data_IF_551762861404
#
_entry.id   IF_551762861404
#
_cell.length_a   1.000
_cell.length_b   1.000
_cell.length_c   1.000
_cell.angle_alpha   90.00
_cell.angle_beta   90.00
_cell.angle_gamma   90.00
#
_symmetry.space_group_name_H-M   'P 1'
#
loop_
_entity.id
_entity.type
_entity.pdbx_description
1 polymer ?
#
# COMPACT_ATOMS: atom_id res chain seq x y z
N UNK A 1 -40.59 51.67 -62.29
CA UNK A 1 -39.33 50.83 -62.81
C UNK A 1 -38.45 52.04 -61.59
N UNK A 2 -38.41 51.22 -60.95
CA UNK A 2 -37.68 49.93 -59.91
C UNK A 2 -37.64 50.00 -58.43
N UNK A 3 -38.23 49.04 -58.40
CA UNK A 3 -38.14 47.31 -58.07
C UNK A 3 -37.02 47.56 -56.20
N UNK A 4 -37.68 47.81 -55.25
CA UNK A 4 -37.93 47.62 -54.24
C UNK A 4 -36.86 45.82 -53.73
N UNK A 5 -35.83 45.93 -53.36
CA UNK A 5 -35.35 44.59 -52.89
C UNK A 5 -35.61 44.06 -51.91
N UNK A 6 -36.35 43.24 -51.58
CA UNK A 6 -36.76 42.26 -50.30
C UNK A 6 -35.37 41.50 -49.86
N UNK A 7 -35.20 41.60 -49.05
CA UNK A 7 -33.74 40.94 -48.23
C UNK A 7 -34.69 39.93 -47.64
N UNK A 8 -34.10 38.57 -48.27
CA UNK A 8 -34.67 37.10 -47.45
C UNK A 8 -34.03 36.94 -46.51
N UNK A 9 -34.53 37.04 -44.85
CA UNK A 9 -34.04 36.26 -44.25
C UNK A 9 -33.79 34.77 -43.72
N UNK A 10 -32.57 34.78 -43.78
CA UNK A 10 -31.78 33.23 -43.61
C UNK A 10 -32.46 32.96 -42.20
N UNK A 11 -33.42 31.69 -42.11
CA UNK A 11 -33.81 31.24 -41.37
C UNK A 11 -32.52 30.47 -40.47
N UNK A 12 -32.14 30.32 -39.29
CA UNK A 12 -31.27 29.38 -39.36
C UNK A 12 -31.48 27.81 -38.97
N UNK A 13 -30.50 27.28 -39.56
CA UNK A 13 -30.86 25.66 -39.63
C UNK A 13 -30.74 25.05 -38.64
N UNK A 14 -31.91 23.77 -38.38
CA UNK A 14 -31.70 23.48 -37.00
C UNK A 14 -30.17 23.33 -36.28
N UNK A 15 -29.70 23.10 -34.89
CA UNK A 15 -28.28 23.11 -34.45
C UNK A 15 -27.89 21.67 -34.60
N UNK A 16 -27.38 21.35 -35.75
CA UNK A 16 -26.84 19.92 -35.53
C UNK A 16 -26.27 19.51 -34.53
N UNK A 17 -26.74 18.03 -33.78
CA UNK A 17 -26.81 17.86 -32.72
C UNK A 17 -24.92 17.66 -32.68
N UNK A 18 -24.15 18.18 -31.34
CA UNK A 18 -22.86 18.12 -31.25
C UNK A 18 -23.23 16.84 -30.13
N UNK A 19 -24.21 15.87 -30.07
CA UNK A 19 -24.37 14.99 -28.93
C UNK A 19 -23.37 13.86 -28.91
N UNK A 20 -22.08 13.46 -29.72
CA UNK A 20 -21.37 12.42 -29.61
C UNK A 20 -20.02 13.04 -29.03
N UNK A 21 -19.93 14.49 -29.26
CA UNK A 21 -18.41 14.77 -28.61
C UNK A 21 -18.49 15.22 -27.35
N UNK A 22 -19.96 15.66 -26.64
CA UNK A 22 -19.77 15.84 -25.11
C UNK A 22 -19.85 14.02 -24.60
N UNK A 23 -20.68 13.10 -25.34
CA UNK A 23 -20.95 11.74 -24.49
C UNK A 23 -19.44 11.30 -24.25
N UNK A 24 -18.31 11.43 -25.28
CA UNK A 24 -17.04 11.14 -24.96
C UNK A 24 -16.88 11.26 -23.92
N UNK A 25 -16.36 12.62 -24.05
CA UNK A 25 -15.59 13.56 -23.28
C UNK A 25 -16.12 13.26 -21.48
N UNK A 26 -17.46 13.59 -21.65
CA UNK A 26 -17.75 12.70 -19.90
C UNK A 26 -17.63 11.63 -19.39
N UNK A 27 -17.45 10.51 -20.55
CA UNK A 27 -17.74 9.31 -20.41
C UNK A 27 -15.63 9.10 -19.72
N UNK A 28 -15.03 9.86 -20.83
CA UNK A 28 -13.24 9.81 -20.03
C UNK A 28 -12.87 10.61 -18.71
N UNK A 29 -14.16 11.53 -18.42
CA UNK A 29 -14.23 12.14 -17.10
C UNK A 29 -14.49 11.40 -15.82
N UNK A 30 -15.63 10.55 -16.47
CA UNK A 30 -16.07 9.29 -15.22
C UNK A 30 -15.00 8.73 -15.10
N UNK A 31 -14.16 8.11 -15.86
CA UNK A 31 -13.54 7.24 -15.61
C UNK A 31 -11.70 7.53 -14.67
N UNK A 32 -11.91 9.04 -15.00
CA UNK A 32 -10.80 9.63 -14.27
C UNK A 32 -11.25 10.02 -12.81
N UNK A 33 -12.47 10.45 -12.84
CA UNK A 33 -13.30 10.34 -11.24
C UNK A 33 -12.72 8.83 -10.44
N UNK A 34 -13.35 7.84 -11.15
CA UNK A 34 -13.47 6.43 -10.66
C UNK A 34 -11.71 5.92 -10.00
N UNK A 35 -11.10 6.02 -10.98
CA UNK A 35 -9.95 5.95 -10.84
C UNK A 35 -9.07 6.68 -9.72
N UNK A 36 -9.39 7.99 -9.81
CA UNK A 36 -9.12 8.98 -8.36
C UNK A 36 -9.29 8.59 -7.26
N UNK A 37 -11.14 7.86 -7.23
CA UNK A 37 -12.02 7.34 -6.20
C UNK A 37 -11.07 6.22 -5.56
N UNK A 38 -11.05 5.06 -6.24
CA UNK A 38 -10.31 4.03 -6.19
C UNK A 38 -8.87 3.72 -5.76
N UNK A 39 -8.13 4.70 -6.49
CA UNK A 39 -6.36 5.16 -5.60
C UNK A 39 -6.49 5.54 -4.59
N UNK A 40 -7.58 6.84 -3.87
CA UNK A 40 -7.61 7.20 -3.00
C UNK A 40 -8.35 6.31 -1.62
N UNK A 41 -9.08 5.23 -1.96
CA UNK A 41 -9.60 4.33 -0.74
C UNK A 41 -8.29 3.13 -0.93
N UNK A 42 -7.34 2.85 -1.78
CA UNK A 42 -6.30 1.54 -1.88
C UNK A 42 -5.47 2.40 -1.19
N UNK A 43 -5.36 3.78 -1.21
CA UNK A 43 -3.73 4.24 -0.33
C UNK A 43 -4.01 5.25 0.74
N UNK A 44 -5.23 5.07 1.32
CA UNK A 44 -6.29 5.67 2.29
C UNK A 44 -5.55 7.05 2.01
N UNK A 45 -6.01 7.53 1.10
CA UNK A 45 -5.65 9.39 0.52
C UNK A 45 -4.57 9.70 0.47
N UNK A 46 -2.93 8.81 0.34
CA UNK A 46 -2.20 9.28 -0.08
C UNK A 46 -2.05 8.83 -1.59
N UNK A 47 -1.16 10.02 -2.20
CA UNK A 47 -1.00 9.54 -3.67
C UNK A 47 -0.28 8.50 -4.07
N UNK A 48 -0.88 7.82 -5.07
CA UNK A 48 -0.44 6.53 -5.52
C UNK A 48 1.30 6.37 -5.98
N UNK A 49 1.54 7.93 -6.91
CA UNK A 49 2.85 8.26 -7.18
C UNK A 49 3.49 8.51 -6.07
N UNK A 50 3.05 9.28 -5.03
CA UNK A 50 4.28 9.69 -4.04
C UNK A 50 4.20 8.79 -2.84
N UNK A 51 3.74 7.71 -2.56
CA UNK A 51 3.97 6.10 -1.90
C UNK A 51 5.19 5.29 -3.11
N UNK A 52 5.18 4.89 -4.50
CA UNK A 52 5.69 4.68 -5.07
C UNK A 52 7.11 5.33 -5.13
N UNK A 53 7.36 6.33 -5.18
CA UNK A 53 8.75 7.58 -5.00
C UNK A 53 9.43 7.37 -3.85
N UNK A 54 8.46 7.58 -3.00
CA UNK A 54 9.20 7.31 -1.40
C UNK A 54 10.30 5.79 -1.67
N UNK A 55 8.84 5.23 -1.45
CA UNK A 55 9.86 3.63 -1.89
C UNK A 55 10.99 3.07 -2.91
N UNK A 56 10.73 4.10 -3.96
CA UNK A 56 12.36 3.91 -4.81
C UNK A 56 13.37 4.60 -4.16
N UNK A 57 13.11 5.85 -3.63
CA UNK A 57 14.08 6.70 -2.91
C UNK A 57 14.94 6.10 -2.34
N UNK A 58 14.50 5.54 -1.26
CA UNK A 58 14.91 4.83 -0.18
C UNK A 58 15.67 3.37 -0.60
N UNK A 59 14.82 2.60 -1.70
CA UNK A 59 15.29 1.32 -2.02
C UNK A 59 16.61 1.77 -2.70
N UNK A 60 16.88 2.98 -3.63
CA UNK A 60 17.79 3.05 -4.09
C UNK A 60 19.34 3.42 -3.20
N UNK A 61 18.86 4.50 -2.27
CA UNK A 61 19.37 4.30 -1.22
C UNK A 61 20.18 3.17 -0.66
N UNK A 62 19.55 2.15 0.04
CA UNK A 62 19.76 1.46 0.45
C UNK A 62 20.61 0.24 -0.51
N UNK A 63 20.31 0.04 -1.76
CA UNK A 63 20.76 -0.89 -3.24
C UNK A 63 22.18 -0.27 -2.93
N UNK A 64 22.49 1.48 -3.05
CA UNK A 64 23.87 1.79 -2.90
C UNK A 64 24.76 1.60 -1.49
N UNK A 65 23.85 0.87 -0.73
CA UNK A 65 24.69 1.17 0.54
C UNK A 65 25.45 -0.09 1.52
N UNK A 66 26.52 -1.43 0.42
CA UNK A 66 26.72 -1.91 0.98
C UNK A 66 26.98 -2.78 2.21
N UNK A 67 28.02 -1.50 3.04
CA UNK A 67 28.11 -1.81 4.14
C UNK A 67 26.75 -1.86 4.98
N UNK A 68 25.45 -1.20 5.01
CA UNK A 68 23.94 -0.84 5.86
C UNK A 68 23.56 -2.50 5.37
N UNK A 69 23.55 -2.75 4.14
CA UNK A 69 22.99 -3.96 3.59
C UNK A 69 23.67 -5.46 4.49
N UNK A 70 25.14 -5.53 4.92
CA UNK A 70 25.53 -6.40 5.22
C UNK A 70 25.22 -6.15 6.76
N UNK A 71 25.11 -4.88 7.72
CA UNK A 71 24.90 -5.03 8.72
C UNK A 71 23.21 -5.24 9.16
N UNK A 72 22.36 -4.82 8.08
CA UNK A 72 21.08 -5.48 7.93
C UNK A 72 20.91 -6.78 8.08
N UNK A 73 21.61 -7.63 7.12
CA UNK A 73 21.67 -9.11 6.84
C UNK A 73 22.43 -9.71 8.14
N UNK A 74 23.30 -9.10 8.68
CA UNK A 74 24.11 -10.01 9.74
C UNK A 74 23.08 -9.50 11.31
N UNK A 75 21.98 -8.35 11.10
CA UNK A 75 21.07 -8.16 12.49
C UNK A 75 20.13 -9.42 12.11
N UNK A 76 19.71 -9.41 10.85
CA UNK A 76 18.38 -10.55 10.37
C UNK A 76 19.06 -11.67 10.69
N UNK A 77 20.00 -12.22 10.57
CA UNK A 77 20.20 -13.92 10.98
C UNK A 77 20.78 -14.09 12.49
N UNK A 78 20.89 -13.32 12.72
CA UNK A 78 20.69 -13.78 14.62
C UNK A 78 19.14 -13.93 15.09
N UNK A 79 18.40 -12.66 14.37
CA UNK A 79 17.06 -13.06 14.63
C UNK A 79 16.36 -14.27 14.35
N UNK A 80 16.30 -14.77 12.79
CA UNK A 80 16.19 -15.92 12.25
C UNK A 80 16.80 -17.27 12.94
N UNK A 81 18.44 -17.08 13.83
CA UNK A 81 18.91 -18.38 14.06
C UNK A 81 18.01 -18.36 15.89
N UNK A 82 17.45 -16.90 16.27
CA UNK A 82 16.72 -17.26 17.68
C UNK A 82 15.16 -17.52 17.72
N UNK A 83 14.41 -17.44 16.23
CA UNK A 83 13.34 -17.80 15.80
C UNK A 83 13.78 -19.44 15.45
N UNK A 84 14.48 -20.19 15.05
CA UNK A 84 14.78 -21.68 14.76
C UNK A 84 14.80 -22.38 16.23
N UNK A 85 16.09 -21.99 16.92
CA UNK A 85 16.24 -22.03 18.12
C UNK A 85 15.04 -22.42 18.94
N UNK A 86 13.68 -21.59 18.60
CA UNK A 86 12.44 -21.41 19.16
C UNK A 86 11.53 -23.16 19.20
N UNK A 87 11.72 -23.04 17.41
CA UNK A 87 10.86 -24.25 16.95
C UNK A 87 11.14 -25.32 17.42
N UNK A 88 12.02 -25.81 18.22
CA UNK A 88 12.08 -27.72 18.87
C UNK A 88 11.59 -27.79 20.29
N UNK A 89 11.44 -26.29 21.04
CA UNK A 89 10.70 -26.42 22.36
C UNK A 89 9.07 -26.18 21.67
N UNK A 90 9.23 -25.15 21.39
CA UNK A 90 7.48 -24.80 21.02
C UNK A 90 6.56 -26.14 19.73
N UNK A 91 7.49 -26.81 19.37
CA UNK A 91 6.38 -28.03 19.01
C UNK A 91 6.54 -28.89 19.69
N UNK A 92 7.32 -29.27 20.64
CA UNK A 92 7.28 -30.44 21.79
C UNK A 92 6.59 -30.30 23.12
N UNK A 93 6.39 -28.61 23.30
CA UNK A 93 6.34 -28.32 24.68
C UNK A 93 4.81 -27.28 24.44
N UNK A 94 3.66 -27.35 25.02
CA UNK A 94 2.38 -26.92 24.80
C UNK A 94 2.96 -24.95 25.22
N UNK A 95 3.99 -24.45 25.79
CA UNK A 95 3.83 -23.87 26.63
C UNK A 95 5.23 -23.46 26.47
N UNK A 96 5.95 -23.85 25.08
CA UNK A 96 7.83 -23.61 25.69
C UNK A 96 8.28 -21.98 25.47
N UNK A 97 8.81 -21.86 26.68
CA UNK A 97 9.51 -20.14 26.92
C UNK A 97 9.57 -19.35 25.11
N UNK A 98 9.04 -18.26 25.83
CA UNK A 98 9.36 -17.00 24.59
C UNK A 98 10.60 -16.98 24.49
N UNK A 99 11.21 -16.73 22.90
CA UNK A 99 12.46 -16.40 22.73
C UNK A 99 12.63 -14.84 22.84
N UNK A 100 11.44 -13.80 22.82
CA UNK A 100 11.59 -12.51 22.65
C UNK A 100 10.24 -11.90 23.43
N UNK A 101 10.36 -11.42 24.05
CA UNK A 101 9.41 -10.36 24.76
C UNK A 101 8.63 -9.63 24.22
N UNK A 102 7.55 -8.97 24.39
CA UNK A 102 6.72 -7.79 24.01
C UNK A 102 7.21 -6.23 24.15
N UNK A 103 7.46 -5.21 23.84
CA UNK A 103 7.60 -4.01 24.17
C UNK A 103 6.99 -3.97 25.24
N UNK A 104 7.59 -2.91 26.27
CA UNK A 104 7.07 -2.27 27.49
C UNK A 104 5.21 -2.10 26.95
N UNK A 105 4.24 -2.06 27.61
CA UNK A 105 2.86 -1.43 26.91
C UNK A 105 2.34 -2.03 25.83
N UNK A 106 3.26 -3.23 25.26
CA UNK A 106 2.31 -3.89 24.03
C UNK A 106 2.10 -5.49 23.97
N UNK A 107 0.40 -4.75 24.50
CA UNK A 107 0.03 -5.49 25.20
C UNK A 107 -1.11 -7.00 23.89
N UNK A 108 -0.83 -6.59 22.85
CA UNK A 108 -1.11 -7.62 21.53
C UNK A 108 -0.81 -9.16 21.86
N UNK A 109 -0.04 -9.51 22.87
CA UNK A 109 -0.02 -10.95 22.86
C UNK A 109 -0.53 -11.51 24.05
N UNK A 110 -0.95 -10.83 24.68
CA UNK A 110 -1.59 -11.16 26.28
C UNK A 110 -2.37 -12.43 26.35
N UNK A 111 -2.99 -12.77 25.81
CA UNK A 111 -4.15 -13.60 25.39
C UNK A 111 -3.42 -14.79 25.19
N UNK A 112 -3.41 -16.40 26.56
CA UNK A 112 -3.12 -17.38 26.80
C UNK A 112 -3.13 -18.30 25.32
N UNK A 113 -3.82 -17.90 24.56
CA UNK A 113 -4.17 -18.33 23.12
C UNK A 113 -3.02 -18.24 21.74
N UNK A 114 -2.21 -17.26 22.39
CA UNK A 114 -0.67 -16.74 21.99
C UNK A 114 0.26 -17.37 22.05
N UNK A 115 0.22 -18.04 23.43
CA UNK A 115 1.29 -19.18 24.03
C UNK A 115 1.32 -20.27 23.10
N UNK A 116 0.29 -20.97 22.63
CA UNK A 116 0.01 -22.13 21.64
C UNK A 116 0.08 -22.28 20.41
N UNK A 117 0.32 -23.34 19.72
CA UNK A 117 0.39 -23.45 18.16
C UNK A 117 -0.49 -23.04 17.22
N UNK A 118 -0.55 -22.26 16.07
CA UNK A 118 0.78 -22.08 15.78
C UNK A 118 1.01 -20.50 15.53
N UNK A 119 0.06 -20.10 16.93
CA UNK A 119 0.35 -18.60 17.59
C UNK A 119 1.47 -18.11 18.14
N UNK A 120 2.06 -18.93 18.74
CA UNK A 120 3.10 -18.75 19.24
C UNK A 120 3.89 -18.48 17.94
N UNK A 121 4.75 -19.68 17.29
CA UNK A 121 5.71 -19.01 15.93
C UNK A 121 5.23 -17.79 15.67
N UNK A 122 4.18 -17.51 15.15
CA UNK A 122 3.65 -16.38 14.31
C UNK A 122 4.03 -15.17 14.95
N UNK A 123 3.77 -15.25 16.83
CA UNK A 123 4.20 -13.71 17.93
C UNK A 123 5.32 -13.29 18.04
N UNK A 124 6.21 -15.14 17.71
CA UNK A 124 7.82 -14.26 18.34
C UNK A 124 8.66 -14.18 16.77
N UNK A 125 8.06 -14.67 16.01
CA UNK A 125 8.58 -13.98 14.21
C UNK A 125 8.58 -12.61 14.31
N UNK A 126 6.64 -11.98 14.77
CA UNK A 126 6.70 -11.08 14.11
C UNK A 126 7.52 -9.82 15.74
N UNK A 127 7.36 -10.15 16.69
CA UNK A 127 8.15 -9.46 17.79
C UNK A 127 9.72 -9.42 17.50
N UNK A 128 10.53 -10.66 17.01
CA UNK A 128 11.78 -10.89 16.29
C UNK A 128 12.04 -9.12 15.35
N UNK A 129 10.87 -9.50 14.40
CA UNK A 129 10.93 -8.47 13.25
C UNK A 129 10.51 -7.54 13.45
N UNK A 130 9.61 -7.04 15.00
CA UNK A 130 9.87 -5.59 15.38
C UNK A 130 11.07 -5.43 15.76
N UNK A 131 12.06 -6.00 16.35
CA UNK A 131 12.99 -5.45 16.96
C UNK A 131 14.19 -5.70 15.72
N UNK A 132 13.90 -6.19 14.82
CA UNK A 132 14.84 -5.95 13.43
C UNK A 132 14.63 -4.52 13.02
N UNK A 133 13.23 -3.96 12.74
CA UNK A 133 13.40 -3.04 12.44
C UNK A 133 13.62 -1.92 13.62
N UNK A 134 13.79 -2.07 14.99
CA UNK A 134 13.75 -0.87 15.38
C UNK A 134 15.81 -0.70 15.85
N UNK A 135 16.37 -1.68 15.40
CA UNK A 135 17.78 -1.57 15.61
C UNK A 135 18.70 -1.41 14.69
#
# INVERSE_FOLDING_TARGET
MDMTTKVARRIPGPPTPELDSGLGIEAFRAIDRMREALAGQFTAGLSPAALALAFYDWGIHLAAAPGKQMELGWKAGRKVARLGAHLLPASAVPEAAACIEPLPGDDRFRAPSWRRQPFCLLSQAFLLQQQWWHN
#
